data_IF_210100062109
#
_entry.id   IF_210100062109
#
_cell.length_a   1.000
_cell.length_b   1.000
_cell.length_c   1.000
_cell.angle_alpha   90.00
_cell.angle_beta   90.00
_cell.angle_gamma   90.00
#
_symmetry.space_group_name_H-M   'P 1'
#
loop_
_entity.id
_entity.type
_entity.pdbx_description
1 polymer ?
#
# COMPACT_ATOMS: atom_id res chain seq x y z
N UNK A 1 -6.10 -8.40 -11.59
CA UNK A 1 -5.21 -9.37 -10.87
C UNK A 1 -5.12 -8.80 -9.21
N UNK A 2 -4.24 -9.63 -8.85
CA UNK A 2 -4.21 -8.72 -6.84
C UNK A 2 -2.45 -8.58 -7.19
N UNK A 3 -2.28 -7.92 -6.68
CA UNK A 3 -0.28 -7.60 -6.57
C UNK A 3 -0.44 -7.42 -5.27
N UNK A 4 0.55 -8.65 -4.72
CA UNK A 4 1.52 -9.01 -3.64
C UNK A 4 2.79 -8.18 -3.18
N UNK A 5 2.47 -7.72 -1.61
CA UNK A 5 4.43 -7.69 -1.23
C UNK A 5 4.22 -8.17 0.12
N UNK A 6 5.11 -8.83 0.31
CA UNK A 6 5.87 -9.12 1.47
C UNK A 6 7.28 -8.72 2.13
N UNK A 7 6.91 -8.52 3.31
CA UNK A 7 8.38 -8.14 3.85
C UNK A 7 8.39 -8.65 5.43
N UNK A 8 9.49 -9.21 5.69
CA UNK A 8 10.22 -10.09 6.87
C UNK A 8 9.71 -8.84 7.83
N UNK A 9 8.54 -8.79 9.29
CA UNK A 9 8.82 -7.61 10.00
C UNK A 9 9.50 -8.23 10.77
N UNK A 10 10.34 -7.32 11.61
CA UNK A 10 11.24 -7.97 12.62
C UNK A 10 10.22 -8.04 14.50
N UNK A 11 8.69 -8.30 13.77
CA UNK A 11 7.94 -8.91 14.45
C UNK A 11 7.92 -10.51 14.15
N UNK A 12 8.50 -11.52 14.41
CA UNK A 12 8.24 -13.35 14.30
C UNK A 12 6.98 -13.85 14.34
N UNK A 13 6.16 -12.81 14.50
CA UNK A 13 3.94 -12.93 14.18
C UNK A 13 3.64 -12.67 13.39
N UNK A 14 4.24 -11.46 12.71
CA UNK A 14 3.53 -10.70 11.54
C UNK A 14 3.65 -10.64 10.12
N UNK A 15 3.87 -11.75 9.51
CA UNK A 15 4.44 -12.09 8.47
C UNK A 15 3.06 -10.83 7.65
N UNK A 16 3.57 -9.89 6.79
CA UNK A 16 2.87 -8.63 6.77
C UNK A 16 2.44 -9.08 5.22
N UNK A 17 1.45 -9.72 4.72
CA UNK A 17 1.25 -9.45 2.94
C UNK A 17 -0.03 -8.53 3.04
N UNK A 18 0.78 -7.54 1.84
CA UNK A 18 -0.20 -6.61 1.57
C UNK A 18 -0.51 -7.17 -0.08
N UNK A 19 -1.87 -7.22 0.36
CA UNK A 19 -2.78 -7.34 -1.19
C UNK A 19 -3.21 -6.13 -1.94
N UNK A 20 -2.92 -5.40 -3.27
CA UNK A 20 -3.83 -4.42 -3.87
C UNK A 20 -4.36 -5.23 -4.71
N UNK A 21 -5.54 -4.52 -4.80
CA UNK A 21 -6.71 -5.14 -5.85
C UNK A 21 -6.58 -4.34 -6.78
N UNK A 22 -6.51 -5.07 -8.38
CA UNK A 22 -6.99 -5.18 -9.76
C UNK A 22 -8.35 -4.80 -10.27
N UNK A 23 -9.00 -3.25 -10.48
CA UNK A 23 -10.18 -3.09 -10.99
C UNK A 23 -11.24 -3.30 -10.18
N UNK A 24 -12.08 -2.21 -9.22
CA UNK A 24 -13.64 -1.81 -9.41
C UNK A 24 -13.95 -0.90 -10.22
N UNK A 25 -14.48 -0.72 -11.43
CA UNK A 25 -15.44 0.04 -11.83
C UNK A 25 -16.41 0.25 -10.55
N UNK A 26 -16.08 1.68 -9.67
CA UNK A 26 -17.34 2.13 -8.76
C UNK A 26 -17.13 2.00 -7.26
N UNK A 27 -16.41 0.95 -7.37
CA UNK A 27 -16.02 0.42 -5.61
C UNK A 27 -14.67 0.80 -4.53
N UNK A 28 -13.45 1.50 -5.85
CA UNK A 28 -12.19 1.93 -5.68
C UNK A 28 -11.13 0.59 -5.44
N UNK A 29 -9.91 0.90 -5.19
CA UNK A 29 -8.93 -0.06 -4.75
C UNK A 29 -8.99 -0.24 -3.34
N UNK A 30 -8.67 -1.99 -2.78
CA UNK A 30 -8.42 -2.27 -1.88
C UNK A 30 -7.09 -2.92 -1.19
N UNK A 31 -6.48 -2.13 0.10
CA UNK A 31 -5.21 -2.54 0.66
C UNK A 31 -5.60 -3.69 1.81
N UNK A 32 -5.06 -4.51 1.76
CA UNK A 32 -5.68 -5.87 2.67
C UNK A 32 -3.87 -6.16 3.43
N UNK A 33 -3.85 -5.83 4.92
CA UNK A 33 -3.24 -6.62 5.74
C UNK A 33 -3.20 -7.70 6.63
N UNK A 34 -2.41 -8.69 6.25
CA UNK A 34 -2.72 -10.09 6.66
C UNK A 34 -1.30 -10.59 7.64
N UNK A 35 -1.24 -10.92 9.02
CA UNK A 35 -0.51 -11.15 9.76
C UNK A 35 -0.35 -13.02 9.77
N UNK A 36 -1.78 -13.05 9.23
CA UNK A 36 -1.58 -14.80 9.10
C UNK A 36 -2.42 -15.31 8.32
N UNK A 37 -2.30 -16.50 7.57
CA UNK A 37 -2.92 -16.98 6.52
C UNK A 37 -4.84 -17.11 6.28
N UNK A 38 -5.23 -16.19 5.67
CA UNK A 38 -6.59 -16.17 5.39
C UNK A 38 -7.45 -15.00 6.47
N UNK A 39 -6.36 -14.54 7.41
CA UNK A 39 -7.09 -13.45 8.22
C UNK A 39 -6.90 -12.15 7.51
N UNK A 40 -7.58 -11.22 8.08
CA UNK A 40 -7.65 -9.34 7.16
C UNK A 40 -7.53 -8.88 8.43
N UNK A 41 -6.21 -8.44 9.12
CA UNK A 41 -6.21 -8.30 10.29
C UNK A 41 -6.54 -6.49 10.37
N UNK A 42 -6.26 -5.75 9.06
CA UNK A 42 -6.52 -4.41 8.55
C UNK A 42 -6.87 -4.18 7.30
N UNK A 43 -7.77 -3.38 6.70
CA UNK A 43 -7.46 -3.15 5.28
C UNK A 43 -7.82 -1.38 5.45
N UNK A 44 -7.65 -0.80 4.55
CA UNK A 44 -8.08 0.57 3.98
C UNK A 44 -8.19 0.66 2.35
N UNK A 45 -9.39 1.60 1.99
CA UNK A 45 -9.84 1.76 1.29
C UNK A 45 -9.24 2.73 0.70
N UNK A 46 -9.29 3.17 -1.21
CA UNK A 46 -9.16 3.70 -1.95
C UNK A 46 -9.90 3.96 -2.96
N UNK A 47 -11.04 5.11 -2.69
CA UNK A 47 -11.86 4.95 -3.49
C UNK A 47 -11.89 4.92 -4.97
N UNK A 48 -10.81 6.18 -5.10
CA UNK A 48 -10.39 6.83 -6.64
C UNK A 48 -9.97 6.15 -7.21
N UNK A 49 -9.19 5.14 -6.69
CA UNK A 49 -8.16 4.24 -7.59
C UNK A 49 -8.66 2.76 -8.13
N UNK A 50 -8.06 2.97 -9.79
CA UNK A 50 -8.48 2.05 -10.84
C UNK A 50 -7.37 0.38 -10.70
N UNK A 51 -7.83 0.27 -9.06
CA UNK A 51 -6.41 -0.63 -8.73
C UNK A 51 -4.86 -0.18 -8.08
N UNK A 52 -4.03 -1.18 -7.55
CA UNK A 52 -3.00 -0.27 -6.40
C UNK A 52 -2.29 -1.53 -7.18
N UNK A 53 -0.87 -1.23 -6.90
CA UNK A 53 0.37 -2.21 -6.82
C UNK A 53 1.13 -1.68 -5.50
N UNK A 54 1.55 -2.65 -4.66
CA UNK A 54 1.79 -2.49 -3.13
C UNK A 54 3.24 -2.48 -2.96
N UNK A 55 4.19 -1.92 -2.30
CA UNK A 55 5.56 -2.49 -1.50
C UNK A 55 5.44 -2.29 -0.15
N UNK A 56 6.53 -2.88 0.55
CA UNK A 56 6.55 -2.58 1.97
C UNK A 56 8.38 -2.61 2.23
N UNK A 57 8.94 -1.32 3.02
CA UNK A 57 9.53 -1.32 3.67
C UNK A 57 9.91 -0.30 4.62
N UNK A 58 10.82 0.07 5.85
CA UNK A 58 10.93 0.54 6.89
C UNK A 58 11.45 1.98 6.04
N UNK A 59 10.74 3.08 5.49
CA UNK A 59 11.62 4.26 4.82
C UNK A 59 12.05 5.20 5.77
N UNK A 60 11.33 5.43 6.59
CA UNK A 60 11.51 6.60 7.90
C UNK A 60 12.61 6.32 8.86
N UNK A 61 13.01 4.90 8.92
CA UNK A 61 14.01 4.09 9.95
C UNK A 61 13.68 4.16 11.07
N UNK A 62 12.16 3.93 11.69
CA UNK A 62 11.76 4.07 13.01
C UNK A 62 11.37 2.64 13.31
N UNK A 63 12.11 1.50 12.80
CA UNK A 63 11.92 -0.23 12.94
C UNK A 63 10.14 -0.43 12.53
N UNK A 64 9.37 -0.14 12.10
CA UNK A 64 8.47 -0.18 11.97
C UNK A 64 8.08 -0.20 9.87
N UNK A 65 7.52 -1.08 9.56
CA UNK A 65 7.38 -1.33 7.85
C UNK A 65 6.40 -0.29 7.74
N UNK A 66 6.74 0.67 6.68
CA UNK A 66 5.82 1.50 5.96
C UNK A 66 5.42 0.83 4.66
N UNK A 67 4.05 1.51 4.48
CA UNK A 67 3.19 1.12 2.94
C UNK A 67 3.66 1.92 1.96
N UNK A 68 4.01 1.64 1.12
CA UNK A 68 4.17 2.07 -0.41
C UNK A 68 3.13 1.69 -1.23
N UNK A 69 2.09 2.53 -2.00
CA UNK A 69 1.15 2.23 -2.93
C UNK A 69 1.53 2.93 -4.54
N UNK A 70 1.26 2.77 -5.32
CA UNK A 70 1.01 3.23 -6.55
C UNK A 70 0.01 3.09 -7.38
N UNK A 71 -0.31 3.56 -8.22
CA UNK A 71 -1.59 3.46 -9.05
C UNK A 71 -0.96 1.97 -10.06
N UNK A 72 -2.16 1.33 -10.39
CA UNK A 72 -2.27 0.73 -11.63
C UNK A 72 -2.56 1.66 -12.78
N UNK A 73 -2.70 1.05 -14.15
CA UNK A 73 -2.78 1.54 -15.07
C UNK A 73 -4.56 2.16 -15.19
N UNK A 74 -4.92 3.32 -16.00
CA UNK A 74 -5.98 3.94 -15.93
C UNK A 74 -6.41 4.88 -15.07
N UNK A 75 -5.56 5.29 -13.98
CA UNK A 75 -5.78 6.21 -12.90
C UNK A 75 -4.48 7.17 -13.40
N UNK A 76 -4.23 8.63 -12.76
CA UNK A 76 -3.27 9.30 -12.47
C UNK A 76 -1.89 8.43 -12.02
N UNK A 77 -0.41 9.13 -12.72
CA UNK A 77 0.50 8.10 -12.28
C UNK A 77 0.83 8.63 -10.82
N UNK A 78 -0.13 8.55 -9.19
CA UNK A 78 0.35 9.03 -8.45
C UNK A 78 0.99 7.46 -7.48
N UNK A 79 1.53 7.92 -6.16
CA UNK A 79 2.32 7.07 -5.62
C UNK A 79 2.24 7.86 -3.88
N UNK A 80 1.81 7.09 -3.07
CA UNK A 80 1.57 7.56 -2.12
C UNK A 80 2.68 6.26 -0.97
N UNK A 81 3.23 6.85 0.24
CA UNK A 81 3.57 6.26 1.09
C UNK A 81 3.27 6.69 2.54
N UNK A 82 3.02 6.01 3.19
CA UNK A 82 2.33 5.84 4.48
C UNK A 82 3.04 5.30 5.55
N UNK A 83 3.39 5.90 6.95
CA UNK A 83 3.74 5.26 7.89
C UNK A 83 3.26 4.19 8.13
N UNK A 84 3.94 3.22 8.82
CA UNK A 84 3.81 2.30 9.61
C UNK A 84 3.25 2.45 10.43
N UNK A 85 3.35 3.38 11.75
CA UNK A 85 2.69 3.66 13.15
C UNK A 85 1.96 4.62 12.95
N UNK A 86 0.56 3.64 13.07
CA UNK A 86 -0.56 4.63 13.30
C UNK A 86 -0.51 5.71 14.71
N UNK A 87 -0.51 7.40 14.55
CA UNK A 87 -1.18 7.87 15.85
C UNK A 87 -2.61 7.52 16.53
N UNK A 88 -3.33 6.57 15.43
CA UNK A 88 -4.76 6.90 16.10
C UNK A 88 -5.06 5.40 15.87
N UNK A 89 -5.42 5.45 17.38
CA UNK A 89 -5.69 3.69 17.57
C UNK A 89 -6.91 2.82 16.64
N UNK A 90 -7.64 3.53 16.01
CA UNK A 90 -8.35 3.10 14.74
C UNK A 90 -8.47 2.92 13.13
N UNK A 91 -7.05 3.63 12.99
CA UNK A 91 -6.39 3.59 12.04
C UNK A 91 -5.83 2.52 11.88
N UNK A 92 -5.34 1.30 10.70
CA UNK A 92 -4.54 0.13 10.73
C UNK A 92 -2.87 1.12 10.22
N UNK A 93 -3.21 2.41 9.75
CA UNK A 93 -1.88 2.76 8.98
C UNK A 93 -1.62 4.64 9.61
N UNK A 94 -0.22 4.53 9.27
CA UNK A 94 0.03 6.07 9.96
C UNK A 94 -0.26 7.29 9.22
N UNK A 95 0.35 8.23 9.20
CA UNK A 95 0.45 9.12 8.32
C UNK A 95 1.41 9.51 7.21
N UNK A 96 0.94 10.37 6.12
CA UNK A 96 1.09 10.37 5.05
C UNK A 96 2.83 11.13 5.10
N UNK A 97 3.54 10.15 4.73
CA UNK A 97 5.69 10.39 3.96
C UNK A 97 5.34 10.81 3.37
N UNK A 98 4.56 10.39 1.74
CA UNK A 98 4.73 10.96 0.89
C UNK A 98 3.39 10.67 0.03
N UNK A 99 3.70 12.16 -0.92
CA UNK A 99 2.53 11.69 -1.71
C UNK A 99 2.75 12.69 -3.42
N UNK A 100 2.83 11.88 -4.22
CA UNK A 100 3.41 12.75 -5.57
C UNK A 100 2.83 11.56 -6.83
N UNK A 101 3.60 12.65 -8.03
CA UNK A 101 3.09 11.97 -9.00
C UNK A 101 4.44 12.09 -10.18
N UNK A 102 4.95 10.87 -10.39
CA UNK A 102 7.11 10.49 -10.44
C UNK A 102 6.67 10.33 -11.91
N UNK A 103 5.28 10.60 -12.79
CA UNK A 103 5.23 10.33 -14.03
C UNK A 103 3.97 11.69 -14.51
N UNK A 104 4.04 12.42 -13.57
CA UNK A 104 3.02 13.45 -14.23
C UNK A 104 1.38 13.47 -13.50
N UNK A 105 0.48 14.29 -14.08
CA UNK A 105 -0.74 13.31 -13.25
C UNK A 105 -1.33 13.12 -14.46
N UNK A 106 -1.05 13.01 -15.80
CA UNK A 106 -1.96 13.06 -16.75
C UNK A 106 -1.07 11.32 -17.43
N UNK A 107 -0.14 10.50 -16.91
CA UNK A 107 0.10 9.38 -17.17
C UNK A 107 -0.30 8.50 -16.31
N UNK A 108 -0.73 7.28 -17.46
CA UNK A 108 -1.56 6.83 -17.02
C UNK A 108 -1.49 4.91 -17.47
N UNK A 109 -0.67 4.72 -17.85
CA UNK A 109 0.30 3.35 -17.84
C UNK A 109 0.82 2.87 -16.59
N UNK A 110 0.15 3.18 -14.98
CA UNK A 110 0.32 2.30 -14.01
C UNK A 110 2.00 2.71 -13.81
N UNK A 111 2.28 2.89 -12.69
CA UNK A 111 3.37 2.30 -11.71
C UNK A 111 3.55 1.19 -11.11
N UNK A 112 4.79 0.51 -11.10
CA UNK A 112 4.88 -0.55 -10.41
C UNK A 112 5.90 0.09 -9.36
N UNK A 113 6.19 -0.40 -8.34
CA UNK A 113 7.13 -0.33 -7.48
C UNK A 113 7.78 -1.47 -6.45
N UNK A 114 8.56 -1.25 -6.11
CA UNK A 114 9.42 -1.97 -4.98
C UNK A 114 10.07 -0.91 -3.98
N UNK A 115 10.69 -1.91 -3.07
CA UNK A 115 11.87 -1.34 -2.05
C UNK A 115 12.49 -2.30 -1.28
N UNK A 116 13.53 -1.83 -0.65
CA UNK A 116 14.20 -3.12 0.57
C UNK A 116 14.96 -1.99 1.73
N UNK A 117 14.89 -2.77 2.95
CA UNK A 117 15.68 -1.84 3.85
C UNK A 117 17.53 -2.36 3.31
#
# INVERSE_FOLDING_TARGET
GVFVAANNTDDPNAPLIVTGSEQNIGAGAVVQLHNRPQQVDANFQLPNYRGVRVAVLDFNRDGVNDYLIATGPGTGSQVLLYSGVSSHPLLPIGETLFSGFPFGQSFQGGIFVAGTN
#
